data_IF_139360727087
#
_entry.id   IF_139360727087
#
_cell.length_a   1.000
_cell.length_b   1.000
_cell.length_c   1.000
_cell.angle_alpha   90.00
_cell.angle_beta   90.00
_cell.angle_gamma   90.00
#
_symmetry.space_group_name_H-M   'P 1'
#
loop_
_entity.id
_entity.type
_entity.pdbx_description
1 polymer ?
#
# COMPACT_ATOMS: atom_id res chain seq x y z
N UNK A 1 26.50 1.95 -12.97
CA UNK A 1 26.29 1.75 -11.91
C UNK A 1 27.08 0.37 -11.34
N UNK A 2 28.20 0.76 -10.13
CA UNK A 2 28.16 -0.65 -9.86
C UNK A 2 27.29 -1.05 -8.80
N UNK A 3 26.62 -1.84 -8.98
CA UNK A 3 25.39 -3.04 -7.85
C UNK A 3 25.81 -2.83 -6.41
N UNK A 4 27.71 -3.09 -6.54
CA UNK A 4 28.08 -3.11 -5.03
C UNK A 4 28.10 -1.58 -4.10
N UNK A 5 28.64 -0.62 -5.15
CA UNK A 5 28.50 0.43 -4.17
C UNK A 5 26.94 1.01 -3.99
N UNK A 6 26.31 0.21 -4.85
CA UNK A 6 24.33 0.69 -4.72
C UNK A 6 24.37 0.27 -3.60
N UNK A 7 24.62 -1.32 -3.54
CA UNK A 7 23.96 -1.75 -2.07
C UNK A 7 24.82 -1.35 -1.01
N UNK A 8 25.76 -0.86 -0.80
CA UNK A 8 26.68 -0.57 0.35
C UNK A 8 26.25 0.82 0.58
N UNK A 9 25.63 1.75 -0.99
CA UNK A 9 24.98 3.26 -0.17
C UNK A 9 23.93 3.10 0.26
N UNK A 10 22.99 1.94 0.19
CA UNK A 10 21.25 1.94 0.55
C UNK A 10 21.51 1.07 2.07
N UNK A 11 22.51 0.15 2.14
CA UNK A 11 22.57 0.03 3.51
C UNK A 11 22.92 0.36 4.37
N UNK A 12 24.21 1.19 4.15
CA UNK A 12 25.18 1.80 5.19
C UNK A 12 24.99 3.18 5.36
N UNK A 13 24.97 3.86 4.26
CA UNK A 13 25.03 5.72 3.91
C UNK A 13 23.63 6.42 3.54
N UNK A 14 22.57 5.59 3.40
CA UNK A 14 21.14 6.12 2.85
C UNK A 14 20.85 6.79 4.01
N UNK A 15 21.08 5.75 5.29
CA UNK A 15 20.21 6.09 6.56
C UNK A 15 21.53 6.38 7.78
N UNK A 16 22.48 7.35 7.54
CA UNK A 16 23.38 7.85 8.62
C UNK A 16 22.67 9.10 9.02
N UNK A 17 22.78 8.57 10.50
CA UNK A 17 21.94 9.64 11.69
C UNK A 17 23.22 10.54 12.48
N UNK A 18 23.00 11.48 12.38
CA UNK A 18 24.54 12.23 13.02
C UNK A 18 24.43 12.42 14.60
N UNK A 19 23.25 12.47 14.94
CA UNK A 19 22.24 12.56 15.83
C UNK A 19 21.26 11.57 16.72
N UNK A 20 21.76 11.17 17.78
CA UNK A 20 20.90 9.86 18.60
C UNK A 20 19.66 10.11 18.57
N UNK A 21 18.84 10.85 18.90
CA UNK A 21 17.79 11.62 18.63
C UNK A 21 16.80 10.74 17.27
N UNK A 22 17.53 10.83 16.09
CA UNK A 22 17.24 10.88 15.16
C UNK A 22 17.41 8.77 14.81
N UNK A 23 18.32 8.04 15.26
CA UNK A 23 18.41 7.32 15.23
C UNK A 23 17.42 6.43 15.80
N UNK A 24 17.00 6.99 17.12
CA UNK A 24 16.11 6.16 18.00
C UNK A 24 14.71 6.59 17.60
N UNK A 25 14.10 7.97 16.53
CA UNK A 25 13.26 7.66 16.56
C UNK A 25 13.03 7.20 14.91
N UNK A 26 14.53 6.70 13.65
CA UNK A 26 14.19 5.96 13.21
C UNK A 26 14.01 4.38 13.36
N UNK A 27 14.07 4.47 14.88
CA UNK A 27 14.28 2.70 15.04
C UNK A 27 12.72 2.94 15.31
N UNK A 28 12.18 3.35 16.15
CA UNK A 28 10.57 3.72 16.31
C UNK A 28 10.31 3.56 15.20
N UNK A 29 10.60 4.02 13.70
CA UNK A 29 9.51 4.39 12.95
C UNK A 29 9.63 2.43 12.08
N UNK A 30 10.71 2.09 12.31
CA UNK A 30 11.17 0.50 12.24
C UNK A 30 10.44 -0.19 12.59
N UNK A 31 10.00 -0.35 13.84
CA UNK A 31 9.58 -1.38 15.02
C UNK A 31 8.14 -0.85 14.63
N UNK A 32 7.79 -0.05 14.38
CA UNK A 32 6.29 0.46 13.98
C UNK A 32 6.04 -0.26 12.42
N UNK A 33 6.68 0.27 11.41
CA UNK A 33 6.07 -0.55 10.13
C UNK A 33 6.59 -1.82 10.44
N UNK A 34 7.39 -2.22 11.19
CA UNK A 34 6.84 -4.15 11.36
C UNK A 34 6.32 -4.65 12.50
N UNK A 35 5.56 -3.87 13.13
CA UNK A 35 4.39 -4.35 13.91
C UNK A 35 3.44 -4.38 12.87
N UNK A 36 3.14 -3.31 12.81
CA UNK A 36 2.06 -3.02 11.86
C UNK A 36 2.00 -4.11 10.44
N UNK A 37 3.00 -4.51 9.58
CA UNK A 37 3.07 -5.42 8.81
C UNK A 37 3.13 -6.94 9.25
N UNK A 38 3.43 -6.91 10.30
CA UNK A 38 3.43 -8.33 11.50
C UNK A 38 2.34 -8.50 11.56
N UNK A 39 1.74 -7.62 12.29
CA UNK A 39 0.39 -8.00 13.18
C UNK A 39 -0.78 -7.11 12.53
N UNK A 40 -0.92 -5.91 12.47
CA UNK A 40 -1.89 -5.14 11.17
C UNK A 40 -2.20 -5.61 10.24
N UNK A 41 -1.11 -5.92 9.31
CA UNK A 41 -1.61 -5.97 7.64
C UNK A 41 -2.29 -7.60 7.31
N UNK A 42 -1.66 -8.77 8.36
CA UNK A 42 -1.65 -9.93 7.92
C UNK A 42 -2.85 -10.41 8.92
N UNK A 43 -3.17 -10.42 9.94
CA UNK A 43 -3.90 -10.69 11.03
C UNK A 43 -5.62 -9.76 11.42
N UNK A 44 -5.45 -8.05 10.80
CA UNK A 44 -6.84 -7.83 10.86
C UNK A 44 -7.86 -8.24 9.60
N UNK A 45 -8.73 -8.48 9.91
CA UNK A 45 -9.83 -9.32 8.89
C UNK A 45 -10.42 -7.63 8.26
N UNK A 46 -10.67 -7.56 6.82
CA UNK A 46 -11.29 -6.84 6.56
C UNK A 46 -13.09 -6.80 6.24
N UNK A 47 -13.47 -5.58 7.00
CA UNK A 47 -14.85 -5.14 7.29
C UNK A 47 -15.81 -5.25 6.08
N UNK A 48 -17.16 -4.92 6.29
CA UNK A 48 -17.91 -4.49 4.81
C UNK A 48 -18.12 -2.71 5.08
N UNK A 49 -17.47 -1.83 6.05
CA UNK A 49 -16.99 -0.53 6.69
C UNK A 49 -16.09 0.09 5.77
N UNK A 50 -14.82 -1.12 5.72
CA UNK A 50 -13.49 -0.42 5.02
C UNK A 50 -13.95 -0.92 3.54
N UNK A 51 -14.29 -1.64 3.00
CA UNK A 51 -14.71 -1.91 1.77
C UNK A 51 -15.70 -0.75 1.25
N UNK A 52 -16.74 0.30 2.11
CA UNK A 52 -17.82 0.89 1.55
C UNK A 52 -16.45 2.33 1.60
N UNK A 53 -15.42 2.41 2.79
CA UNK A 53 -14.56 3.62 2.70
C UNK A 53 -13.59 3.76 1.24
N UNK A 54 -13.16 2.40 1.23
CA UNK A 54 -12.14 2.33 -0.16
C UNK A 54 -13.22 2.78 -1.13
N UNK A 55 -14.07 2.41 -1.80
CA UNK A 55 -15.07 2.80 -2.65
C UNK A 55 -15.66 4.16 -2.20
N UNK A 56 -15.64 4.44 -1.44
CA UNK A 56 -15.84 6.36 -1.43
C UNK A 56 -14.68 7.07 -2.04
N UNK A 57 -13.48 7.01 -1.11
CA UNK A 57 -12.01 6.68 -1.58
C UNK A 57 -11.68 6.85 -3.18
N UNK A 58 -12.12 5.69 -4.29
CA UNK A 58 -12.14 5.60 -5.25
C UNK A 58 -12.82 6.76 -6.58
N UNK A 59 -14.44 6.72 -5.57
CA UNK A 59 -14.96 7.96 -6.34
C UNK A 59 -14.47 9.29 -5.85
N UNK A 60 -14.02 9.69 -5.03
CA UNK A 60 -13.34 10.98 -4.78
C UNK A 60 -12.23 11.07 -5.55
N UNK A 61 -11.36 10.30 -6.41
CA UNK A 61 -10.86 10.36 -7.14
C UNK A 61 -11.00 10.49 -8.28
N UNK A 62 -10.58 11.05 -9.74
CA UNK A 62 -10.72 11.54 -10.89
C UNK A 62 -10.40 10.15 -11.76
N UNK A 63 -10.08 9.56 -11.34
CA UNK A 63 -9.41 8.16 -11.91
C UNK A 63 -10.52 7.45 -13.24
N UNK A 64 -12.03 7.99 -12.92
CA UNK A 64 -13.31 6.93 -13.21
C UNK A 64 -14.06 8.09 -14.14
N UNK A 65 -14.13 7.74 -15.37
CA UNK A 65 -15.57 8.40 -15.79
C UNK A 65 -16.88 8.36 -15.53
N UNK A 66 -18.42 9.22 -15.48
CA UNK A 66 -19.32 8.87 -15.07
C UNK A 66 -20.08 7.43 -15.07
N UNK A 67 -19.72 7.14 -16.15
CA UNK A 67 -20.34 5.37 -16.11
C UNK A 67 -19.56 4.78 -15.04
N UNK A 68 -18.79 4.42 -14.86
CA UNK A 68 -17.90 3.72 -13.85
C UNK A 68 -18.40 4.40 -12.50
N UNK A 69 -18.49 5.77 -12.42
CA UNK A 69 -18.59 6.02 -11.19
C UNK A 69 -20.08 5.29 -10.63
N UNK A 70 -21.15 5.23 -11.29
CA UNK A 70 -22.20 5.27 -11.42
C UNK A 70 -22.20 3.76 -10.48
N UNK A 71 -21.66 3.04 -11.73
CA UNK A 71 -21.37 1.43 -11.44
C UNK A 71 -20.90 1.14 -10.15
N UNK A 72 -19.57 1.84 -10.02
CA UNK A 72 -19.38 1.78 -8.16
C UNK A 72 -20.39 2.07 -7.47
N UNK A 73 -20.65 2.87 -7.62
CA UNK A 73 -21.99 3.73 -6.63
C UNK A 73 -22.88 3.00 -6.27
N UNK A 74 -23.35 1.82 -7.72
CA UNK A 74 -24.16 0.88 -7.18
C UNK A 74 -24.02 -0.04 -6.15
N UNK A 75 -22.78 -0.70 -6.80
CA UNK A 75 -22.02 -1.73 -6.04
C UNK A 75 -21.70 -1.46 -4.54
N UNK A 76 -21.34 -0.28 -4.12
CA UNK A 76 -21.23 0.57 -2.70
C UNK A 76 -23.09 0.16 -1.46
N UNK A 77 -24.15 0.26 -2.65
CA UNK A 77 -25.66 0.58 -2.12
C UNK A 77 -26.02 -0.81 -1.80
N UNK A 78 -25.20 -2.28 -2.87
CA UNK A 78 -25.77 -3.44 -2.34
C UNK A 78 -24.76 -3.89 -1.39
N UNK A 79 -25.43 -4.46 0.10
CA UNK A 79 -25.00 -4.92 1.08
C UNK A 79 -24.67 -6.43 0.70
N UNK A 80 -25.49 -7.31 0.03
CA UNK A 80 -24.77 -9.00 -0.55
C UNK A 80 -23.64 -8.65 -1.66
N UNK A 81 -23.26 -7.74 -2.22
CA UNK A 81 -22.21 -7.47 -3.09
C UNK A 81 -21.22 -7.07 -2.07
N UNK A 82 -21.14 -6.25 -1.42
CA UNK A 82 -20.48 -5.91 0.15
C UNK A 82 -19.74 -7.04 0.74
N UNK A 83 -20.59 -7.71 1.18
CA UNK A 83 -20.65 -8.89 2.07
C UNK A 83 -19.32 -9.90 1.38
N UNK A 84 -20.06 -10.05 -0.01
CA UNK A 84 -19.78 -10.84 -0.75
C UNK A 84 -17.80 -10.56 -1.11
N UNK A 85 -17.65 -9.16 -1.75
CA UNK A 85 -16.22 -8.83 -1.53
C UNK A 85 -15.44 -8.95 -0.13
N UNK A 86 -16.10 -8.39 0.57
CA UNK A 86 -15.02 -8.79 2.07
C UNK A 86 -14.98 -9.72 2.45
N UNK A 87 -15.88 -10.78 2.11
CA UNK A 87 -15.31 -12.22 2.04
C UNK A 87 -14.24 -13.01 1.04
N UNK A 88 -14.47 -12.52 -0.10
CA UNK A 88 -13.19 -12.49 -1.16
C UNK A 88 -11.90 -12.42 -0.81
N UNK A 89 -11.96 -10.57 -0.11
CA UNK A 89 -10.83 -10.12 0.32
C UNK A 89 -10.38 -11.27 1.52
N UNK A 90 -11.03 -11.15 2.99
CA UNK A 90 -10.30 -11.75 3.52
C UNK A 90 -9.39 -13.70 3.21
N UNK A 91 -10.33 -13.69 2.02
CA UNK A 91 -10.29 -15.29 1.94
C UNK A 91 -8.56 -15.33 1.30
N UNK A 92 -8.43 -14.27 -0.07
CA UNK A 92 -7.62 -13.71 -0.46
C UNK A 92 -6.55 -13.26 1.04
N UNK A 93 -6.41 -12.33 1.59
CA UNK A 93 -5.20 -12.00 2.75
C UNK A 93 -4.89 -13.43 3.82
N UNK A 94 -6.07 -13.88 3.69
CA UNK A 94 -5.62 -15.52 4.14
C UNK A 94 -4.78 -16.35 3.39
N UNK A 95 -5.01 -16.63 2.35
CA UNK A 95 -3.91 -17.04 0.79
C UNK A 95 -2.46 -16.63 1.29
N UNK A 96 -2.04 -14.99 1.46
CA UNK A 96 -1.20 -14.56 1.20
C UNK A 96 0.14 -14.62 2.53
N UNK A 97 -0.31 -16.13 2.67
CA UNK A 97 0.85 -16.38 4.12
C UNK A 97 2.12 -16.08 4.47
N UNK A 98 2.90 -15.80 2.93
CA UNK A 98 4.07 -15.01 2.90
C UNK A 98 3.87 -14.08 1.87
N UNK A 99 3.60 -12.74 1.70
CA UNK A 99 4.29 -12.12 0.78
C UNK A 99 5.76 -11.54 0.74
N UNK A 100 6.40 -12.44 -0.46
CA UNK A 100 7.50 -12.42 -0.89
C UNK A 100 7.61 -11.07 -2.11
N UNK A 101 8.43 -10.20 -1.98
CA UNK A 101 9.13 -9.44 -3.04
C UNK A 101 9.21 -10.39 -4.15
N UNK A 102 8.69 -10.08 -5.19
CA UNK A 102 9.16 -10.59 -6.45
C UNK A 102 10.51 -10.76 -6.82
N UNK A 103 11.30 -12.00 -7.30
CA UNK A 103 12.94 -11.59 -7.43
C UNK A 103 13.22 -10.53 -8.79
N UNK A 104 11.89 -10.65 -9.45
CA UNK A 104 11.77 -9.70 -10.62
C UNK A 104 11.96 -8.14 -9.89
N UNK A 105 11.67 -8.13 -8.73
CA UNK A 105 11.50 -6.69 -8.50
C UNK A 105 9.71 -6.37 -8.89
N UNK A 106 9.19 -5.10 -8.37
CA UNK A 106 7.94 -4.30 -8.82
C UNK A 106 7.90 -4.02 -9.32
N UNK A 107 7.28 -3.69 -10.63
CA UNK A 107 7.55 -2.65 -12.01
C UNK A 107 7.23 -1.28 -11.46
N UNK A 108 7.66 -0.33 -10.77
CA UNK A 108 7.13 1.04 -10.73
C UNK A 108 6.67 1.77 -12.14
N UNK A 109 5.23 1.95 -12.51
CA UNK A 109 4.97 3.05 -13.50
C UNK A 109 5.13 4.70 -12.51
N UNK A 110 6.19 4.83 -13.78
CA UNK A 110 5.99 6.52 -13.07
C UNK A 110 4.98 7.44 -14.02
N UNK A 111 4.80 8.17 -13.32
CA UNK A 111 4.13 9.37 -13.79
C UNK A 111 3.59 10.74 -13.55
N UNK A 112 3.84 11.48 -14.62
CA UNK A 112 3.82 12.33 -14.67
C UNK A 112 2.57 13.78 -13.49
N UNK A 113 3.13 14.21 -12.52
CA UNK A 113 2.52 14.92 -11.70
C UNK A 113 2.01 16.53 -12.67
N UNK A 114 0.91 17.33 -12.20
CA UNK A 114 0.78 18.37 -12.69
C UNK A 114 1.66 19.43 -12.45
N UNK A 115 2.72 19.04 -11.68
CA UNK A 115 3.87 20.57 -11.63
C UNK A 115 5.12 19.90 -12.14
N UNK A 116 5.23 18.99 -12.85
CA UNK A 116 6.66 18.69 -13.42
C UNK A 116 6.94 17.60 -12.82
N UNK A 117 6.81 17.06 -11.33
CA UNK A 117 7.30 15.86 -10.63
C UNK A 117 7.13 14.31 -11.15
N UNK A 118 7.88 13.99 -11.04
CA UNK A 118 7.13 12.59 -11.28
C UNK A 118 6.64 11.70 -9.82
N UNK A 119 6.05 10.97 -10.07
CA UNK A 119 5.45 9.58 -8.99
C UNK A 119 5.88 8.58 -8.94
N UNK A 120 6.54 7.52 -8.62
CA UNK A 120 6.16 6.44 -8.71
C UNK A 120 5.32 5.29 -8.22
N UNK A 121 4.35 4.87 -8.45
CA UNK A 121 2.98 3.81 -8.26
C UNK A 121 3.40 2.45 -8.64
N UNK A 122 3.64 1.65 -7.59
CA UNK A 122 4.10 0.34 -7.48
C UNK A 122 2.58 -0.48 -7.60
#
# INVERSE_FOLDING_TARGET
>A
LDLNQWRDFLVHQLFHFNNEKEKEAFDKFKLGITDYGEKTLFERKVTPDDIREAIDELLRNDFFDDHRKRLINKLKMDASAVEEFTSSLNLMINEIGEWNWPLTGVRGVFRRKLAGRYRCFY
#
